data_IF_784491384730
#
_entry.id   IF_784491384730
#
_cell.length_a   1.000
_cell.length_b   1.000
_cell.length_c   1.000
_cell.angle_alpha   90.00
_cell.angle_beta   90.00
_cell.angle_gamma   90.00
#
_symmetry.space_group_name_H-M   'P 1'
#
loop_
_entity.id
_entity.type
_entity.pdbx_description
1 polymer ?
#
# COMPACT_ATOMS: atom_id res chain seq x y z
N UNK A 1 25.02 28.38 1.20
CA UNK A 1 23.97 28.00 0.03
C UNK A 1 22.79 28.51 0.47
N UNK A 2 21.55 28.75 -0.20
CA UNK A 2 20.30 28.95 0.02
C UNK A 2 19.72 27.53 0.04
N UNK A 3 19.42 26.58 1.43
CA UNK A 3 18.61 25.57 1.38
C UNK A 3 17.43 25.35 0.62
N UNK A 4 17.78 24.44 -0.67
CA UNK A 4 16.34 24.62 -1.24
C UNK A 4 15.00 23.86 -0.37
N UNK A 5 13.65 24.36 0.22
CA UNK A 5 12.96 23.86 0.64
C UNK A 5 11.58 22.89 0.15
N UNK A 6 12.25 22.71 -1.42
CA UNK A 6 11.28 21.74 -1.91
C UNK A 6 12.22 20.97 -2.60
N UNK A 7 11.63 19.51 -1.97
CA UNK A 7 12.63 18.22 -2.54
C UNK A 7 12.66 17.75 -4.22
N UNK A 8 13.92 17.86 -4.49
CA UNK A 8 13.99 17.59 -6.08
C UNK A 8 13.52 16.10 -6.51
N UNK A 9 13.11 15.26 -5.84
CA UNK A 9 12.33 14.40 -5.86
C UNK A 9 11.18 13.87 -6.58
N UNK A 10 10.30 14.99 -6.61
CA UNK A 10 9.16 15.18 -6.95
C UNK A 10 7.85 14.34 -6.57
N UNK A 11 8.19 14.08 -5.60
CA UNK A 11 6.50 14.03 -4.15
C UNK A 11 6.19 14.94 -3.86
N UNK A 12 5.08 14.07 -3.37
CA UNK A 12 4.35 15.09 -2.54
C UNK A 12 5.08 16.03 -1.32
N UNK A 13 4.46 17.19 -0.39
CA UNK A 13 5.23 17.54 0.78
C UNK A 13 4.56 16.87 1.59
N UNK A 14 5.17 16.52 2.75
CA UNK A 14 4.63 16.12 4.06
C UNK A 14 4.57 17.60 5.04
N UNK A 15 3.55 17.41 5.81
CA UNK A 15 3.94 18.45 7.28
C UNK A 15 5.08 17.94 7.93
N UNK A 16 5.64 16.73 7.95
CA UNK A 16 6.82 16.39 8.44
C UNK A 16 8.03 17.37 7.87
N UNK A 17 8.30 17.21 6.48
CA UNK A 17 8.79 17.54 5.42
C UNK A 17 10.35 18.91 5.64
N UNK A 18 10.96 18.86 6.32
CA UNK A 18 12.33 19.88 6.12
C UNK A 18 13.38 19.76 5.84
N UNK A 19 13.76 20.32 4.61
CA UNK A 19 15.11 19.88 3.81
C UNK A 19 16.47 20.63 4.72
N UNK A 20 16.05 21.60 5.99
CA UNK A 20 16.91 21.83 6.30
C UNK A 20 17.93 20.72 7.48
N UNK A 21 17.02 19.66 7.72
CA UNK A 21 17.43 18.39 8.29
C UNK A 21 18.60 17.56 7.64
N UNK A 22 19.50 16.81 8.39
CA UNK A 22 19.93 15.53 7.81
C UNK A 22 19.09 14.33 7.13
N UNK A 23 17.39 14.23 7.74
CA UNK A 23 16.64 13.39 7.66
C UNK A 23 15.42 14.48 7.19
N UNK A 24 15.11 14.56 6.27
CA UNK A 24 13.88 15.30 6.46
C UNK A 24 12.58 14.88 6.78
N UNK A 25 12.48 13.64 6.67
CA UNK A 25 11.25 13.05 7.88
C UNK A 25 11.24 11.90 8.71
N UNK A 26 11.86 11.98 9.61
CA UNK A 26 12.74 11.34 10.51
C UNK A 26 11.39 10.21 11.23
N UNK A 27 9.89 10.48 11.15
CA UNK A 27 9.20 9.94 11.62
C UNK A 27 8.64 9.00 10.82
N UNK A 28 8.51 9.65 9.42
CA UNK A 28 8.04 8.95 8.27
C UNK A 28 8.99 7.71 7.61
N UNK A 29 10.55 8.23 7.86
CA UNK A 29 11.04 7.23 7.72
C UNK A 29 11.47 5.97 8.58
N UNK A 30 11.21 6.43 10.00
CA UNK A 30 11.29 5.18 10.74
C UNK A 30 10.19 3.81 10.90
N UNK A 31 8.71 4.36 10.44
CA UNK A 31 7.40 4.32 10.68
C UNK A 31 7.48 3.32 8.78
N UNK A 32 8.32 3.60 7.73
CA UNK A 32 8.41 2.97 6.84
C UNK A 32 9.21 1.49 6.99
N UNK A 33 9.94 1.50 7.99
CA UNK A 33 10.68 0.49 8.07
C UNK A 33 10.00 -0.57 8.69
N UNK A 34 8.91 -0.64 8.82
CA UNK A 34 7.71 -1.47 10.14
C UNK A 34 7.11 -3.06 8.58
N UNK A 35 7.02 -1.87 7.65
CA UNK A 35 7.02 -2.58 6.23
C UNK A 35 8.19 -3.43 5.67
N UNK A 36 9.63 -3.22 6.30
CA UNK A 36 10.28 -4.07 5.77
C UNK A 36 10.55 -5.32 6.87
N UNK A 37 10.32 -5.03 8.35
CA UNK A 37 10.04 -6.04 9.31
C UNK A 37 9.02 -6.73 9.13
N UNK A 38 8.00 -6.51 8.75
CA UNK A 38 6.81 -7.76 7.97
C UNK A 38 7.83 -8.23 6.71
N UNK A 39 7.72 -8.04 5.86
CA UNK A 39 8.62 -8.77 4.79
C UNK A 39 9.60 -9.46 5.82
N UNK A 40 10.63 -9.43 6.41
CA UNK A 40 11.36 -10.04 6.97
C UNK A 40 10.90 -11.10 8.06
N UNK A 41 9.98 -10.73 8.59
CA UNK A 41 9.32 -11.85 9.46
C UNK A 41 8.26 -12.59 8.53
N UNK A 42 7.53 -12.24 7.51
CA UNK A 42 6.65 -13.42 6.57
C UNK A 42 8.22 -14.51 5.51
N UNK A 43 9.03 -13.44 5.18
CA UNK A 43 10.42 -14.70 4.14
C UNK A 43 11.13 -15.74 6.10
N UNK A 44 10.99 -15.23 6.86
CA UNK A 44 11.25 -15.84 7.55
C UNK A 44 10.33 -17.24 8.20
N UNK A 45 9.23 -17.28 8.02
CA UNK A 45 7.72 -17.84 8.31
C UNK A 45 7.42 -18.67 7.84
N UNK A 46 7.85 -18.50 6.45
CA UNK A 46 7.42 -19.45 4.92
C UNK A 46 8.85 -20.11 4.70
N UNK A 47 9.91 -19.62 5.39
CA UNK A 47 11.60 -20.51 5.23
C UNK A 47 11.93 -20.80 3.26
N UNK A 48 11.39 -22.04 3.22
CA UNK A 48 12.34 -22.47 1.95
C UNK A 48 11.22 -22.66 1.22
N UNK A 49 9.75 -22.16 1.54
CA UNK A 49 8.87 -23.28 0.93
C UNK A 49 8.30 -22.14 -0.30
N UNK A 50 8.53 -21.07 -0.90
CA UNK A 50 8.34 -20.22 -1.29
C UNK A 50 7.62 -20.39 -2.81
N UNK A 51 7.83 -22.23 -3.32
CA UNK A 51 6.87 -22.45 -4.40
C UNK A 51 5.92 -22.74 -3.97
N UNK A 52 5.62 -22.63 -2.56
CA UNK A 52 4.01 -23.48 -1.92
C UNK A 52 3.19 -22.31 -1.90
N UNK A 53 3.70 -21.00 -1.64
CA UNK A 53 3.40 -19.70 -1.42
C UNK A 53 3.50 -18.67 -2.63
N UNK A 54 3.41 -18.95 -3.81
CA UNK A 54 4.04 -18.19 -5.18
C UNK A 54 3.08 -16.58 -5.06
N UNK A 55 1.98 -16.51 -4.82
CA UNK A 55 1.39 -15.13 -4.56
C UNK A 55 1.49 -14.34 -3.24
N UNK A 56 1.85 -14.62 -2.14
CA UNK A 56 2.60 -15.04 -1.01
C UNK A 56 3.83 -14.01 -1.18
N UNK A 57 5.08 -14.96 -2.16
CA UNK A 57 5.98 -14.97 -2.56
C UNK A 57 6.48 -13.34 -3.12
N UNK A 58 5.44 -13.55 -4.20
CA UNK A 58 5.20 -12.17 -4.87
C UNK A 58 4.76 -10.74 -4.54
N UNK A 59 3.96 -11.03 -3.32
CA UNK A 59 3.57 -9.72 -2.21
C UNK A 59 4.58 -9.26 -1.35
N UNK A 60 5.77 -10.38 -0.77
CA UNK A 60 6.86 -10.06 -0.46
C UNK A 60 8.37 -9.04 -1.17
N UNK A 61 7.98 -9.67 -2.44
CA UNK A 61 8.84 -9.05 -3.24
C UNK A 61 8.62 -7.78 -3.60
N UNK A 62 7.58 -7.28 -3.73
CA UNK A 62 7.12 -5.88 -3.97
C UNK A 62 6.89 -4.96 -2.68
N UNK A 63 6.43 -5.91 -1.15
CA UNK A 63 6.84 -5.36 -0.28
C UNK A 63 8.26 -4.98 0.54
N UNK A 64 9.60 -5.59 -0.04
CA UNK A 64 11.02 -5.32 0.06
C UNK A 64 10.98 -4.13 -0.52
N UNK A 65 10.42 -4.02 -1.96
CA UNK A 65 11.12 -2.95 -3.10
C UNK A 65 9.90 -1.47 -2.10
N UNK A 66 8.82 -1.62 -1.82
CA UNK A 66 7.86 -0.94 -1.18
C UNK A 66 8.99 -0.19 -0.10
N UNK A 67 9.26 -0.90 1.22
CA UNK A 67 9.97 -0.77 2.73
C UNK A 67 11.26 0.16 2.05
N UNK A 68 12.18 -0.78 1.16
CA UNK A 68 13.47 0.15 0.83
C UNK A 68 13.30 1.17 -0.04
N UNK A 69 12.55 1.36 -0.51
CA UNK A 69 12.03 2.77 -1.56
C UNK A 69 11.28 3.60 -0.49
N UNK A 70 10.49 3.46 0.00
CA UNK A 70 9.94 4.72 1.00
C UNK A 70 11.00 4.89 2.10
N UNK A 71 11.85 3.99 2.91
CA UNK A 71 12.28 4.01 3.70
C UNK A 71 13.69 5.04 3.43
N UNK A 72 14.45 4.59 2.37
CA UNK A 72 14.86 5.97 1.75
C UNK A 72 14.48 6.90 1.50
N UNK A 73 13.34 7.01 0.68
CA UNK A 73 12.87 8.42 0.06
C UNK A 73 12.40 9.36 1.28
N UNK A 74 11.63 8.56 2.29
CA UNK A 74 11.20 9.66 3.43
C UNK A 74 12.52 10.30 4.29
N UNK A 75 13.69 9.47 4.55
CA UNK A 75 14.98 9.30 4.86
C UNK A 75 15.72 10.95 4.07
N UNK A 76 15.65 10.88 3.08
CA UNK A 76 16.31 11.86 1.94
C UNK A 76 16.10 13.02 1.31
N UNK A 77 14.41 12.40 0.51
CA UNK A 77 14.10 13.44 0.09
C UNK A 77 14.72 13.66 -1.91
N UNK A 78 15.58 13.01 -1.98
CA UNK A 78 16.37 13.55 -3.14
C UNK A 78 15.93 12.62 -4.47
N UNK A 79 16.00 11.72 -4.67
CA UNK A 79 15.68 10.79 -5.88
C UNK A 79 14.48 10.57 -6.30
N UNK A 80 14.01 11.04 -7.59
CA UNK A 80 12.44 10.43 -8.18
C UNK A 80 12.26 8.48 -8.10
N UNK A 81 13.56 7.76 -8.09
CA UNK A 81 13.61 6.61 -8.01
C UNK A 81 12.87 5.87 -6.86
N UNK A 82 13.36 6.39 -5.89
CA UNK A 82 12.79 6.04 -4.44
C UNK A 82 11.03 6.24 -4.15
N UNK A 83 10.45 7.75 -4.69
CA UNK A 83 9.31 8.02 -4.10
C UNK A 83 8.47 6.78 -5.32
N UNK A 84 9.20 6.32 -6.74
CA UNK A 84 8.52 5.82 -7.60
C UNK A 84 8.19 3.65 -6.67
N UNK A 85 9.55 3.88 -5.96
CA UNK A 85 9.68 2.46 -4.89
C UNK A 85 8.70 2.45 -4.05
N UNK A 86 8.47 3.61 -3.63
CA UNK A 86 7.33 3.62 -2.03
C UNK A 86 5.89 3.39 -2.49
N UNK A 87 5.65 4.15 -3.65
CA UNK A 87 3.89 4.30 -3.78
C UNK A 87 3.57 3.14 -4.77
N UNK A 88 4.58 2.60 -5.79
CA UNK A 88 4.16 1.94 -7.01
C UNK A 88 4.07 0.44 -6.85
N UNK A 89 5.05 -0.70 -5.91
CA UNK A 89 4.71 -1.66 -5.33
C UNK A 89 3.01 -1.86 -4.01
N UNK A 90 2.71 -0.63 -3.40
CA UNK A 90 1.47 -0.50 -3.07
C UNK A 90 0.75 -0.78 -3.90
N UNK A 91 0.48 -0.07 -5.40
CA UNK A 91 -0.26 -0.17 -6.06
C UNK A 91 -0.63 -1.25 -7.12
N UNK A 92 0.87 -1.91 -7.26
CA UNK A 92 0.91 -3.50 -7.36
C UNK A 92 0.31 -4.41 -6.89
N UNK A 93 0.81 -4.12 -5.71
CA UNK A 93 0.15 -5.15 -4.50
C UNK A 93 -2.04 -4.90 -4.24
N UNK A 94 -2.30 -3.83 -4.27
CA UNK A 94 -3.56 -3.62 -4.36
C UNK A 94 -4.45 -4.44 -5.39
N UNK A 95 -3.39 -4.08 -6.81
CA UNK A 95 -4.56 -4.74 -8.05
C UNK A 95 -3.91 -5.86 -8.27
N UNK A 96 -2.92 -6.64 -8.12
CA UNK A 96 -2.82 -7.77 -7.46
C UNK A 96 -3.52 -8.43 -6.90
N UNK A 97 -3.84 -8.30 -5.54
CA UNK A 97 -4.59 -8.83 -4.33
C UNK A 97 -6.14 -8.80 -5.36
N UNK A 98 -6.74 -7.69 -5.77
CA UNK A 98 -7.84 -7.93 -6.48
C UNK A 98 -8.29 -9.03 -7.47
N UNK A 99 -7.17 -8.63 -7.93
CA UNK A 99 -7.31 -10.00 -9.11
C UNK A 99 -7.03 -11.51 -8.61
N UNK A 100 -6.45 -11.64 -8.22
CA UNK A 100 -5.99 -12.84 -7.29
C UNK A 100 -7.50 -13.32 -6.38
N UNK A 101 -7.85 -12.88 -5.55
CA UNK A 101 -9.14 -12.85 -4.74
C UNK A 101 -10.38 -13.39 -6.35
N UNK A 102 -10.74 -12.62 -6.74
CA UNK A 102 -11.52 -12.81 -8.09
C UNK A 102 -11.27 -14.04 -8.57
N UNK A 103 -9.82 -14.00 -9.28
CA UNK A 103 -10.00 -15.44 -10.08
C UNK A 103 -9.77 -16.30 -9.05
N UNK A 104 -9.69 -16.26 -7.82
CA UNK A 104 -10.14 -17.62 -6.93
C UNK A 104 -11.32 -18.04 -6.78
N UNK A 105 -12.47 -17.11 -6.62
CA UNK A 105 -13.87 -17.11 -6.05
C UNK A 105 -14.59 -16.77 -7.78
N UNK A 106 -14.06 -16.61 -8.76
CA UNK A 106 -15.06 -16.65 -10.20
C UNK A 106 -14.27 -17.13 -11.05
N UNK A 107 -14.68 -16.72 -12.83
CA UNK A 107 -13.73 -17.01 -13.49
C UNK A 107 -12.80 -15.66 -13.69
N UNK A 108 -11.34 -16.31 -14.32
CA UNK A 108 -10.37 -15.01 -14.42
C UNK A 108 -10.33 -14.53 -15.19
N UNK A 109 -11.28 -14.44 -16.12
CA UNK A 109 -11.67 -13.31 -17.35
C UNK A 109 -12.38 -12.30 -16.88
N UNK A 110 -13.15 -12.35 -15.48
CA UNK A 110 -13.93 -11.55 -14.76
C UNK A 110 -13.13 -10.60 -13.86
N UNK A 111 -11.86 -11.64 -13.98
CA UNK A 111 -10.85 -10.51 -12.77
C UNK A 111 -9.87 -9.68 -13.86
N UNK A 112 -9.73 -10.58 -14.98
CA UNK A 112 -9.03 -9.50 -15.79
C UNK A 112 -9.91 -8.00 -16.39
N UNK A 113 -10.84 -8.52 -16.18
CA UNK A 113 -11.98 -7.03 -16.97
C UNK A 113 -12.23 -6.35 -15.74
N UNK A 114 -12.65 -6.62 -14.80
CA UNK A 114 -12.23 -5.63 -13.42
C UNK A 114 -11.43 -4.67 -13.20
N UNK A 115 -9.74 -5.74 -13.48
CA UNK A 115 -8.86 -5.04 -13.55
C UNK A 115 -8.20 -3.50 -14.60
N UNK A 116 -8.88 -4.27 -15.81
CA UNK A 116 -8.74 -3.25 -17.05
C UNK A 116 -9.95 -2.31 -16.83
N UNK A 117 -11.35 -2.26 -16.35
CA UNK A 117 -11.92 -1.64 -15.82
C UNK A 117 -11.94 -0.47 -14.48
N UNK A 118 -10.75 -0.91 -14.03
CA UNK A 118 -10.40 0.10 -13.11
C UNK A 118 -9.35 0.82 -13.53
N UNK A 119 -8.09 0.19 -14.42
CA UNK A 119 -7.26 1.21 -14.98
C UNK A 119 -7.83 2.28 -15.91
N UNK A 120 -9.35 1.84 -16.90
CA UNK A 120 -9.60 2.74 -17.78
C UNK A 120 -10.09 4.09 -17.22
N UNK A 121 -11.30 3.17 -15.92
CA UNK A 121 -11.60 4.47 -14.82
C UNK A 121 -10.68 5.76 -14.33
N UNK A 122 -9.29 4.92 -14.08
CA UNK A 122 -8.16 5.68 -13.27
C UNK A 122 -8.02 6.29 -14.31
N UNK A 123 -7.83 6.13 -15.70
CA UNK A 123 -7.64 7.04 -16.50
C UNK A 123 -8.39 8.02 -17.10
N UNK A 124 -9.68 7.77 -16.87
CA UNK A 124 -10.38 8.60 -17.39
C UNK A 124 -10.51 9.51 -16.49
N UNK A 125 -10.77 9.80 -15.23
CA UNK A 125 -10.58 10.41 -13.80
C UNK A 125 -9.54 11.08 -13.49
N UNK A 126 -8.08 10.45 -13.91
CA UNK A 126 -7.22 11.78 -13.90
C UNK A 126 -7.14 12.69 -15.12
N UNK A 127 -7.67 12.39 -16.33
CA UNK A 127 -7.95 13.09 -17.82
C UNK A 127 -8.35 14.04 -17.23
N UNK A 128 -9.82 14.09 -17.24
CA UNK A 128 -10.96 14.66 -17.44
C UNK A 128 -11.41 15.22 -16.03
N UNK A 129 -11.19 14.80 -14.92
CA UNK A 129 -11.65 15.27 -13.44
C UNK A 129 -10.51 15.66 -12.32
N UNK A 130 -9.49 15.02 -12.92
CA UNK A 130 -7.91 15.41 -11.82
C UNK A 130 -7.08 16.19 -12.63
N UNK A 131 -6.91 16.55 -13.81
CA UNK A 131 -6.19 17.14 -14.58
C UNK A 131 -4.80 18.22 -13.91
N UNK A 132 -6.15 19.41 -12.97
CA UNK A 132 -5.34 20.18 -12.17
C UNK A 132 -5.14 19.97 -10.85
N UNK A 133 -5.82 18.89 -10.03
CA UNK A 133 -5.54 18.62 -8.42
C UNK A 133 -4.81 17.00 -8.21
N UNK A 134 -3.52 17.00 -8.48
CA UNK A 134 -2.51 15.99 -8.58
C UNK A 134 -3.24 15.43 -6.98
N UNK A 135 -3.34 15.97 -5.87
CA UNK A 135 -2.94 15.51 -4.53
C UNK A 135 -4.45 14.58 -4.32
N UNK A 136 -5.42 15.11 -4.54
CA UNK A 136 -6.93 14.97 -4.62
C UNK A 136 -6.87 13.79 -5.66
N UNK A 137 -6.28 13.33 -6.71
CA UNK A 137 -6.31 12.31 -7.51
C UNK A 137 -5.44 11.22 -6.98
N UNK A 138 -4.61 11.20 -6.35
CA UNK A 138 -3.76 10.67 -5.52
C UNK A 138 -4.59 9.58 -4.31
N UNK A 139 -5.56 10.69 -3.71
CA UNK A 139 -5.97 10.05 -2.42
C UNK A 139 -7.29 9.28 -2.85
N UNK A 140 -7.71 9.62 -4.81
CA UNK A 140 -8.97 8.83 -4.65
C UNK A 140 -8.59 7.76 -5.48
N UNK A 141 -7.35 7.65 -6.05
CA UNK A 141 -7.03 6.77 -6.27
C UNK A 141 -6.57 5.02 -5.44
N UNK A 142 -5.97 5.54 -4.18
CA UNK A 142 -6.10 5.03 -2.98
C UNK A 142 -7.40 4.50 -2.40
N UNK A 143 -7.99 4.91 -2.08
CA UNK A 143 -9.48 4.59 -2.14
C UNK A 143 -10.46 3.75 -3.19
N UNK A 144 -10.10 3.81 -4.33
CA UNK A 144 -10.48 2.80 -5.73
C UNK A 144 -9.85 2.12 -5.34
N UNK A 145 -8.28 1.75 -5.11
CA UNK A 145 -7.77 0.60 -5.03
C UNK A 145 -8.10 -0.30 -3.83
N UNK A 146 -8.26 0.59 -2.57
CA UNK A 146 -9.17 -0.26 -1.24
C UNK A 146 -10.19 -1.09 -1.88
N UNK A 147 -10.94 -0.37 -2.23
CA UNK A 147 -12.68 -0.50 -3.00
C UNK A 147 -12.42 -1.98 -3.76
N UNK A 148 -11.75 -1.66 -4.86
CA UNK A 148 -11.09 -2.82 -5.73
C UNK A 148 -10.70 -4.34 -5.30
N UNK A 149 -9.77 -4.36 -3.63
CA UNK A 149 -9.51 -5.29 -3.35
C UNK A 149 -10.77 -5.53 -1.89
N UNK A 150 -11.18 -4.81 -1.35
CA UNK A 150 -12.46 -5.09 -0.41
C UNK A 150 -13.88 -5.84 -1.71
N UNK A 151 -14.15 -5.60 -2.51
CA UNK A 151 -15.09 -5.50 -3.27
C UNK A 151 -14.69 -7.68 -3.77
N UNK A 152 -12.95 -7.32 -3.70
CA UNK A 152 -12.64 -8.57 -4.89
C UNK A 152 -12.74 -9.98 -3.40
N UNK A 153 -12.00 -9.10 -2.18
CA UNK A 153 -11.51 -10.37 -0.87
C UNK A 153 -13.17 -10.44 0.27
N UNK A 154 -14.01 -9.76 -0.18
CA UNK A 154 -15.27 -10.09 0.37
C UNK A 154 -16.34 -11.21 -0.43
N UNK A 155 -16.11 -11.38 -1.84
CA UNK A 155 -16.51 -12.23 -3.32
C UNK A 155 -15.53 -13.33 -2.55
N UNK A 156 -14.19 -13.40 -2.12
CA UNK A 156 -13.34 -14.38 -1.77
C UNK A 156 -13.99 -15.13 -0.51
N UNK A 157 -14.21 -14.23 0.43
CA UNK A 157 -14.73 -14.47 1.19
C UNK A 157 -16.15 -15.40 1.48
N UNK A 158 -17.20 -15.04 0.93
CA UNK A 158 -18.24 -15.84 0.30
C UNK A 158 -17.93 -16.86 -0.29
N UNK A 159 -17.05 -16.71 -0.85
CA UNK A 159 -16.61 -18.67 -1.94
C UNK A 159 -16.09 -19.86 -0.97
N UNK A 160 -14.80 -18.64 0.23
CA UNK A 160 -14.58 -20.22 1.40
C UNK A 160 -15.36 -20.00 2.66
N UNK A 161 -16.96 -19.32 2.56
CA UNK A 161 -17.72 -19.28 3.60
C UNK A 161 -17.09 -18.75 4.74
N UNK A 162 -17.01 -17.37 4.61
CA UNK A 162 -16.04 -16.65 5.59
C UNK A 162 -14.71 -17.36 6.56
N UNK A 163 -14.04 -18.43 6.22
CA UNK A 163 -12.86 -18.77 6.86
C UNK A 163 -12.28 -17.38 6.79
N UNK A 164 -11.67 -17.41 8.12
CA UNK A 164 -10.44 -16.37 8.97
C UNK A 164 -11.21 -15.12 8.64
N UNK A 165 -12.33 -14.17 8.15
CA UNK A 165 -12.67 -12.86 8.07
C UNK A 165 -12.45 -12.02 9.08
N UNK A 166 -11.74 -12.53 10.06
CA UNK A 166 -11.30 -11.41 11.14
C UNK A 166 -9.91 -10.52 10.56
N UNK A 167 -9.37 -10.91 9.80
CA UNK A 167 -7.70 -10.62 9.09
C UNK A 167 -8.15 -9.52 8.55
N UNK A 168 -9.45 -9.56 7.34
CA UNK A 168 -10.11 -9.07 6.36
C UNK A 168 -10.56 -7.52 7.26
N UNK A 169 -11.47 -8.11 8.54
CA UNK A 169 -11.91 -7.12 9.25
C UNK A 169 -10.98 -5.79 9.86
N UNK A 170 -9.79 -6.22 10.29
CA UNK A 170 -8.72 -5.84 10.93
C UNK A 170 -8.16 -5.04 9.75
N UNK A 171 -8.18 -5.53 8.52
CA UNK A 171 -6.77 -4.84 7.78
C UNK A 171 -8.04 -3.78 7.22
N UNK A 172 -9.25 -3.98 6.94
CA UNK A 172 -10.12 -2.91 6.76
C UNK A 172 -10.02 -1.47 7.62
N UNK A 173 -10.50 -1.66 8.72
CA UNK A 173 -10.45 -1.04 9.66
C UNK A 173 -9.08 -0.40 10.00
N UNK A 174 -7.98 -0.94 9.86
CA UNK A 174 -6.79 -0.72 9.91
C UNK A 174 -6.19 0.62 8.42
N UNK A 175 -7.09 -0.10 7.35
CA UNK A 175 -6.64 0.75 6.18
C UNK A 175 -7.48 2.11 6.46
N UNK A 176 -8.64 2.34 6.93
CA UNK A 176 -9.49 3.21 6.79
C UNK A 176 -8.85 4.62 7.93
N UNK A 177 -8.52 3.59 9.08
CA UNK A 177 -7.68 4.89 9.62
C UNK A 177 -5.90 4.96 8.96
N UNK A 178 -5.37 4.20 8.35
CA UNK A 178 -4.46 4.91 7.77
C UNK A 178 -4.64 6.05 6.40
N UNK A 179 -5.56 5.48 5.62
CA UNK A 179 -6.53 6.80 4.37
C UNK A 179 -6.57 8.12 5.30
N UNK A 180 -7.32 7.72 6.52
CA UNK A 180 -7.89 8.87 7.37
C UNK A 180 -6.12 9.87 7.85
N UNK A 181 -5.73 9.50 8.25
CA UNK A 181 -4.23 9.77 8.19
C UNK A 181 -3.80 10.53 7.80
N UNK A 182 -3.39 9.64 6.81
CA UNK A 182 -3.03 10.38 5.12
C UNK A 182 -3.53 11.30 4.41
N UNK A 183 -4.72 11.86 4.91
CA UNK A 183 -5.54 12.58 4.64
C UNK A 183 -5.07 14.13 5.54
N UNK A 184 -5.14 14.01 6.57
CA UNK A 184 -5.69 14.55 8.01
C UNK A 184 -3.93 15.08 8.21
N UNK A 185 -3.18 14.67 7.47
CA UNK A 185 -1.52 15.17 7.03
C UNK A 185 -1.12 16.84 7.18
N UNK A 186 -2.08 17.16 6.38
CA UNK A 186 -2.11 18.67 5.88
C UNK A 186 -3.04 19.60 6.42
N UNK A 187 -3.73 18.90 7.77
CA UNK A 187 -4.18 19.61 8.75
C UNK A 187 -3.97 19.98 9.84
N UNK A 188 -2.10 19.77 9.82
CA UNK A 188 -1.12 20.16 10.91
C UNK A 188 -1.83 19.51 12.65
N UNK A 189 -2.42 18.26 12.51
CA UNK A 189 -3.23 18.65 14.01
C UNK A 189 -2.01 17.50 14.80
N UNK A 190 -0.91 17.59 14.58
CA UNK A 190 1.06 17.57 14.96
C UNK A 190 1.76 18.34 14.58
N UNK A 191 2.90 19.04 14.74
CA UNK A 191 3.65 19.91 14.11
C UNK A 191 4.83 19.01 12.99
N UNK A 192 5.24 17.37 13.56
CA UNK A 192 5.55 16.76 12.28
C UNK A 192 4.38 15.66 11.42
N UNK A 193 3.26 16.39 11.33
CA UNK A 193 2.10 15.56 10.29
C UNK A 193 1.49 14.55 11.02
N UNK A 194 0.79 13.63 10.40
CA UNK A 194 0.04 12.73 10.87
C UNK A 194 0.51 11.51 9.80
N UNK A 195 1.12 11.17 8.94
CA UNK A 195 1.87 10.69 7.46
C UNK A 195 2.36 9.51 8.31
N UNK A 196 3.31 9.76 9.29
CA UNK A 196 4.01 8.34 10.32
C UNK A 196 2.99 7.73 10.64
N UNK A 197 1.62 7.70 10.89
CA UNK A 197 0.18 6.70 11.01
C UNK A 197 -0.17 6.14 9.84
N UNK A 198 -0.28 7.10 8.64
CA UNK A 198 -0.52 5.84 7.49
C UNK A 198 0.38 5.08 7.14
N UNK A 199 1.72 4.80 7.55
CA UNK A 199 2.48 3.95 7.33
C UNK A 199 2.42 2.92 8.74
N UNK A 200 2.29 3.57 10.07
CA UNK A 200 1.71 2.23 11.34
C UNK A 200 0.56 1.37 10.92
N UNK A 201 -0.43 2.12 10.85
CA UNK A 201 -1.46 1.26 9.87
C UNK A 201 -1.71 0.53 9.01
N UNK A 202 -1.36 1.26 7.92
CA UNK A 202 -0.72 0.65 6.54
C UNK A 202 0.43 -0.71 6.83
N UNK A 203 1.00 -0.46 7.94
CA UNK A 203 1.90 -1.91 8.46
C UNK A 203 0.91 -2.93 8.37
N UNK A 204 0.00 -2.45 9.60
CA UNK A 204 -0.81 -3.95 10.20
C UNK A 204 -1.86 -3.75 9.29
N UNK A 205 -2.48 -3.23 8.20
CA UNK A 205 -3.07 -3.45 7.00
C UNK A 205 -2.52 -4.71 6.34
N UNK A 206 -1.27 -4.51 6.00
CA UNK A 206 -0.29 -5.65 5.33
C UNK A 206 -0.48 -6.52 6.24
N UNK A 207 0.22 -6.66 7.16
CA UNK A 207 0.12 -7.93 7.90
C UNK A 207 -0.85 -8.84 7.69
N UNK A 208 -2.09 -8.10 8.35
CA UNK A 208 -3.45 -9.05 8.66
C UNK A 208 -3.56 -9.44 7.02
N UNK A 209 -3.55 -8.71 5.82
CA UNK A 209 -3.80 -9.39 4.56
C UNK A 209 -3.00 -10.23 4.18
N UNK A 210 -1.47 -10.48 4.31
CA UNK A 210 -0.87 -11.62 4.60
C UNK A 210 -0.91 -12.93 5.09
N UNK A 211 -1.48 -12.61 6.01
CA UNK A 211 -1.59 -13.62 7.33
C UNK A 211 -3.18 -14.08 6.87
N UNK A 212 -3.79 -13.45 6.21
CA UNK A 212 -5.01 -13.94 5.62
C UNK A 212 -4.93 -14.97 4.53
N UNK A 213 -4.47 -14.54 3.44
CA UNK A 213 -3.88 -15.20 2.36
C UNK A 213 -2.47 -16.28 2.36
N UNK A 214 -1.86 -16.20 3.78
CA UNK A 214 -0.90 -17.67 4.04
C UNK A 214 -1.85 -18.67 4.84
N UNK A 215 -3.05 -18.25 5.76
CA UNK A 215 -4.10 -19.20 6.23
C UNK A 215 -4.76 -20.07 5.51
N UNK A 216 -5.29 -19.08 4.17
CA UNK A 216 -6.43 -19.56 3.23
C UNK A 216 -5.74 -20.53 2.01
N UNK A 217 -3.90 -20.36 2.14
CA UNK A 217 -3.01 -21.46 1.25
C UNK A 217 -2.50 -22.24 2.08
N UNK A 218 -2.39 -22.31 3.09
CA UNK A 218 -1.78 -23.54 4.05
C UNK A 218 -2.83 -24.65 4.22
N UNK A 219 -4.03 -24.54 4.08
CA UNK A 219 -5.21 -25.54 4.61
C UNK A 219 -6.08 -26.00 3.16
N UNK A 220 -5.32 -25.50 2.04
CA UNK A 220 -5.54 -25.67 0.68
C UNK A 220 -4.53 -26.96 0.51
N UNK A 221 -4.10 -28.33 1.08
CA UNK A 221 -3.09 -29.11 -0.05
C UNK A 221 -3.26 -29.28 -1.66
#
# INVERSE_FOLDING_TARGET
MPINKIPPDGGIIYTETNMAHFFPEPFNAITSILFLAIAIFWTLKIGKDFKRYPFLTYCLVLLYIGAIGGTVYHSFRLWPVFILMDWMPIMLLCTSAGFYFLAKSTRWYCAVLIVVGYLLLMFTLRNWFFADNHFLFINVNYAMMASLVLFSVIKYLAYTQWKASKWVGFALLSFVLALTFRIADQWEWFSFGTHFLWHAFGAIATFCMLNYIYVNQDENP
#
